data_IF_870861239265
#
_entry.id   IF_870861239265
#
_cell.length_a   1.000
_cell.length_b   1.000
_cell.length_c   1.000
_cell.angle_alpha   90.00
_cell.angle_beta   90.00
_cell.angle_gamma   90.00
#
_symmetry.space_group_name_H-M   'P 1'
#
loop_
_entity.id
_entity.type
_entity.pdbx_description
1 polymer ?
#
# COMPACT_ATOMS: atom_id res chain seq x y z
N UNK A 1 10.85 -18.72 10.16
CA UNK A 1 10.77 -18.40 11.71
C UNK A 1 9.79 -19.69 11.83
N UNK A 2 9.47 -20.44 12.88
CA UNK A 2 8.70 -21.94 13.26
C UNK A 2 7.42 -21.40 13.56
N UNK A 3 7.52 -20.15 14.68
CA UNK A 3 6.09 -19.12 14.96
C UNK A 3 5.89 -19.06 13.75
N UNK A 4 6.11 -18.15 13.03
CA UNK A 4 5.62 -17.88 11.55
C UNK A 4 4.70 -18.70 10.96
N UNK A 5 5.83 -19.92 10.34
CA UNK A 5 4.70 -21.08 10.09
C UNK A 5 3.29 -21.91 10.99
N UNK A 6 3.86 -21.89 11.92
CA UNK A 6 2.88 -22.21 12.48
C UNK A 6 1.44 -21.37 12.90
N UNK A 7 1.68 -20.03 13.16
CA UNK A 7 0.78 -19.13 12.94
C UNK A 7 0.28 -18.45 11.23
N UNK A 8 0.92 -19.32 10.45
CA UNK A 8 0.13 -18.98 9.12
C UNK A 8 -0.25 -20.08 8.81
N UNK A 9 -0.06 -21.46 8.77
CA UNK A 9 -0.54 -22.40 8.65
C UNK A 9 -1.75 -22.79 9.60
N UNK A 10 -1.85 -21.89 10.21
CA UNK A 10 -3.41 -22.12 11.42
C UNK A 10 -4.36 -21.06 10.90
N UNK A 11 -3.69 -20.40 9.91
CA UNK A 11 -4.36 -19.25 9.74
C UNK A 11 -4.90 -19.48 8.11
N UNK A 12 -3.97 -20.21 7.31
CA UNK A 12 -4.40 -20.17 6.27
C UNK A 12 -4.74 -21.64 5.47
N UNK A 13 -4.61 -22.69 6.61
CA UNK A 13 -4.62 -24.38 6.60
C UNK A 13 -3.13 -24.77 5.50
N UNK A 14 -3.27 -25.92 5.79
CA UNK A 14 -2.21 -26.57 5.22
C UNK A 14 -1.58 -26.68 3.93
N UNK A 15 -2.37 -26.51 2.89
CA UNK A 15 -2.51 -26.35 1.63
C UNK A 15 -2.08 -25.32 0.96
N UNK A 16 -2.69 -23.94 1.20
CA UNK A 16 -2.53 -22.80 1.06
C UNK A 16 -1.15 -22.24 1.55
N UNK A 17 -0.82 -22.59 2.82
CA UNK A 17 0.70 -22.58 3.40
C UNK A 17 1.73 -22.95 2.70
N UNK A 18 1.45 -24.47 2.17
CA UNK A 18 2.89 -24.71 1.27
C UNK A 18 3.02 -23.87 0.05
N UNK A 19 1.61 -23.68 -0.45
CA UNK A 19 1.79 -22.87 -1.71
C UNK A 19 2.35 -21.51 -1.68
N UNK A 20 1.78 -20.88 -0.66
CA UNK A 20 2.51 -19.57 -0.51
C UNK A 20 4.03 -19.73 0.41
N UNK A 21 4.29 -21.06 1.03
CA UNK A 21 5.99 -20.88 1.25
C UNK A 21 6.85 -21.63 -0.63
N UNK A 22 6.00 -21.91 -0.79
CA UNK A 22 6.67 -22.23 -2.80
C UNK A 22 6.80 -20.97 -3.21
N UNK A 23 5.64 -20.09 -3.34
CA UNK A 23 5.53 -18.95 -3.73
C UNK A 23 6.77 -17.74 -3.64
N UNK A 24 7.10 -17.66 -1.88
CA UNK A 24 7.94 -17.17 -1.60
C UNK A 24 9.22 -17.47 -2.19
N UNK A 25 9.34 -18.51 -2.10
CA UNK A 25 10.93 -18.89 -2.91
C UNK A 25 11.25 -18.75 -4.41
N UNK A 26 10.03 -18.37 -4.83
CA UNK A 26 10.15 -18.73 -6.28
C UNK A 26 10.55 -17.18 -6.82
N UNK A 27 10.71 -16.86 -7.92
CA UNK A 27 11.42 -15.47 -8.82
C UNK A 27 10.26 -14.38 -8.26
N UNK A 28 10.30 -13.39 -8.18
CA UNK A 28 8.89 -12.29 -8.07
C UNK A 28 8.60 -11.75 -9.64
N UNK A 29 7.52 -11.66 -9.33
CA UNK A 29 6.86 -10.82 -10.75
C UNK A 29 7.32 -9.50 -10.38
N UNK A 30 7.97 -9.03 -11.64
CA UNK A 30 8.23 -7.44 -12.14
C UNK A 30 7.45 -6.32 -12.60
N UNK A 31 6.96 -5.53 -12.38
CA UNK A 31 5.94 -4.56 -12.74
C UNK A 31 6.04 -2.97 -12.69
N UNK A 32 5.63 -1.94 -13.11
CA UNK A 32 6.25 -0.91 -13.66
C UNK A 32 4.52 -0.14 -13.70
N UNK A 33 4.46 1.16 -13.56
CA UNK A 33 3.79 2.05 -13.67
C UNK A 33 3.55 3.22 -14.39
N UNK A 34 3.13 3.63 -15.38
CA UNK A 34 3.69 4.58 -16.64
C UNK A 34 3.34 5.65 -16.04
N UNK A 35 3.81 6.87 -16.33
CA UNK A 35 3.50 8.25 -15.84
C UNK A 35 2.40 9.17 -16.90
N UNK A 36 1.62 9.51 -16.71
CA UNK A 36 -0.10 9.71 -17.74
C UNK A 36 0.87 11.40 -18.06
N UNK A 37 1.61 12.30 -17.33
CA UNK A 37 2.29 13.22 -17.34
C UNK A 37 3.54 12.89 -18.55
N UNK A 38 4.04 11.73 -18.65
CA UNK A 38 5.36 11.79 -19.36
C UNK A 38 5.30 10.33 -20.49
N UNK A 39 4.41 10.13 -21.70
CA UNK A 39 3.70 9.74 -22.30
C UNK A 39 5.07 9.18 -22.90
N UNK A 40 5.08 7.86 -23.58
CA UNK A 40 6.47 7.20 -24.23
C UNK A 40 5.68 6.12 -24.92
N UNK A 41 6.53 5.45 -25.91
CA UNK A 41 5.83 4.58 -27.23
C UNK A 41 6.08 3.30 -26.18
N UNK A 42 5.69 2.59 -25.15
CA UNK A 42 5.51 1.65 -24.35
C UNK A 42 5.20 0.20 -25.05
N UNK A 43 6.10 -0.90 -25.43
CA UNK A 43 5.34 -2.05 -26.24
C UNK A 43 5.11 -3.01 -25.60
N UNK A 44 3.99 -2.83 -25.13
CA UNK A 44 3.92 -3.98 -24.50
C UNK A 44 2.97 -5.11 -24.71
N UNK A 45 4.43 -6.21 -25.13
CA UNK A 45 4.21 -7.56 -25.11
C UNK A 45 2.98 -8.23 -23.44
N UNK A 46 3.52 -7.00 -22.90
CA UNK A 46 3.01 -7.28 -21.42
C UNK A 46 2.01 -7.60 -20.97
N UNK A 47 1.55 -8.53 -19.88
CA UNK A 47 0.08 -8.21 -19.00
C UNK A 47 -0.19 -7.26 -18.34
N UNK A 48 -0.97 -6.81 -18.61
CA UNK A 48 -1.79 -5.26 -17.86
C UNK A 48 -2.00 -5.79 -16.23
N UNK A 49 -1.50 -4.61 -15.28
CA UNK A 49 -1.86 -4.86 -13.89
C UNK A 49 -3.94 -4.82 -14.23
N UNK A 50 -4.51 -6.08 -13.64
CA UNK A 50 -5.84 -5.66 -13.77
C UNK A 50 -6.89 -4.66 -12.82
N UNK A 51 -6.13 -4.30 -12.17
CA UNK A 51 -6.91 -3.10 -11.00
C UNK A 51 -6.03 -1.53 -11.28
N UNK A 52 -4.78 -1.43 -12.13
CA UNK A 52 -4.60 -0.28 -12.80
C UNK A 52 -4.19 0.04 -13.66
N UNK A 53 -4.90 1.29 -14.64
CA UNK A 53 -4.93 1.36 -15.47
C UNK A 53 -3.71 1.72 -16.37
N UNK A 54 -2.54 1.88 -15.52
CA UNK A 54 -1.10 2.39 -16.18
C UNK A 54 -0.44 1.51 -15.48
N UNK A 55 -0.59 0.57 -15.05
CA UNK A 55 0.25 -0.91 -14.68
C UNK A 55 0.51 -1.98 -15.52
N UNK A 56 1.67 -2.29 -15.51
CA UNK A 56 2.13 -3.77 -16.20
C UNK A 56 3.13 -4.20 -15.75
N UNK A 57 3.13 -5.57 -16.06
CA UNK A 57 3.80 -6.53 -15.56
C UNK A 57 4.68 -6.80 -16.89
N UNK A 58 6.45 -6.77 -16.58
CA UNK A 58 7.09 -7.33 -16.67
C UNK A 58 7.97 -8.62 -17.15
N UNK A 59 7.93 -9.31 -18.60
CA UNK A 59 8.50 -10.56 -18.53
C UNK A 59 9.83 -11.09 -17.93
N UNK A 60 10.61 -9.96 -17.79
CA UNK A 60 11.84 -9.88 -17.25
C UNK A 60 12.39 -8.82 -16.46
N UNK A 61 13.57 -8.99 -15.46
CA UNK A 61 13.58 -7.67 -14.55
C UNK A 61 14.84 -7.03 -15.42
N UNK A 62 14.50 -5.56 -16.07
CA UNK A 62 15.51 -5.07 -16.89
C UNK A 62 16.34 -4.63 -15.59
N UNK A 63 17.38 -3.90 -16.17
CA UNK A 63 18.64 -3.16 -15.32
C UNK A 63 17.92 -1.91 -15.63
N UNK A 64 16.67 -1.40 -14.60
CA UNK A 64 16.25 0.03 -14.60
C UNK A 64 17.36 1.26 -14.41
N UNK A 65 18.88 0.87 -13.83
CA UNK A 65 19.34 2.05 -13.62
C UNK A 65 19.85 2.47 -14.81
N UNK A 66 19.98 1.56 -16.02
CA UNK A 66 20.54 2.20 -17.06
C UNK A 66 19.18 2.21 -18.18
N UNK A 67 18.23 2.58 -17.82
CA UNK A 67 17.28 3.40 -18.23
C UNK A 67 16.98 4.45 -18.33
N UNK A 68 16.97 5.89 -19.33
CA UNK A 68 16.98 6.71 -19.38
C UNK A 68 15.79 7.12 -19.06
N UNK A 69 14.73 6.92 -19.40
CA UNK A 69 12.93 6.71 -19.41
C UNK A 69 12.82 6.20 -17.58
N UNK A 70 13.37 5.39 -17.18
CA UNK A 70 13.46 6.17 -15.80
C UNK A 70 14.09 6.35 -14.97
N UNK A 71 15.03 7.30 -15.32
CA UNK A 71 15.70 8.51 -14.52
C UNK A 71 15.09 9.94 -15.33
N UNK A 72 14.24 9.40 -16.01
CA UNK A 72 12.99 10.95 -16.46
C UNK A 72 11.83 10.66 -16.00
N UNK A 73 11.76 9.85 -15.26
CA UNK A 73 10.39 9.55 -14.36
C UNK A 73 9.43 9.36 -15.50
N UNK A 74 9.57 8.68 -16.31
CA UNK A 74 8.07 8.02 -17.32
C UNK A 74 7.39 7.13 -17.05
N UNK A 75 7.96 6.31 -16.04
CA UNK A 75 7.46 5.03 -14.71
C UNK A 75 8.41 4.82 -14.05
N UNK A 76 7.30 3.93 -13.30
CA UNK A 76 7.67 3.96 -11.80
C UNK A 76 7.60 2.82 -11.48
N UNK A 77 9.14 1.74 -10.96
CA UNK A 77 9.14 0.28 -10.97
C UNK A 77 8.09 0.45 -9.55
N UNK A 78 7.02 -0.35 -9.91
CA UNK A 78 5.98 -0.74 -8.48
C UNK A 78 5.71 -2.27 -8.19
N UNK A 79 5.26 -2.56 -6.99
CA UNK A 79 4.34 -3.69 -6.92
C UNK A 79 2.90 -3.59 -7.44
N UNK A 80 2.62 -4.90 -7.79
CA UNK A 80 1.41 -4.33 -8.88
C UNK A 80 0.31 -4.60 -6.97
N UNK A 81 0.41 -5.25 -6.63
CA UNK A 81 -0.98 -4.98 -5.35
C UNK A 81 -0.75 -3.39 -4.82
N UNK A 82 0.17 -2.93 -4.72
CA UNK A 82 0.51 -1.73 -4.12
C UNK A 82 -0.16 -0.44 -5.09
N UNK A 83 -0.36 -1.23 -6.43
CA UNK A 83 -0.97 -0.59 -7.05
C UNK A 83 -2.87 -0.36 -7.55
N UNK A 84 -3.06 -0.88 -6.37
CA UNK A 84 -4.29 -1.66 -5.71
C UNK A 84 -5.20 -0.59 -5.21
N UNK A 85 -4.41 0.88 -4.70
CA UNK A 85 -4.67 1.84 -4.00
C UNK A 85 -5.61 2.61 -5.14
N UNK A 86 -5.54 2.52 -6.36
CA UNK A 86 -6.48 3.12 -7.64
C UNK A 86 -7.90 2.59 -7.39
N UNK A 87 -8.10 1.28 -7.43
CA UNK A 87 -9.75 0.93 -6.73
C UNK A 87 -10.22 2.00 -5.28
N UNK A 88 -9.32 1.88 -4.80
CA UNK A 88 -10.10 3.03 -3.73
C UNK A 88 -10.61 4.17 -3.99
N UNK A 89 -9.75 4.61 -4.77
CA UNK A 89 -9.92 6.30 -4.87
C UNK A 89 -10.86 6.35 -6.33
N UNK A 90 -10.97 5.40 -7.41
CA UNK A 90 -12.12 5.69 -8.27
C UNK A 90 -13.37 5.20 -7.80
N UNK A 91 -13.43 4.44 -6.99
CA UNK A 91 -14.72 4.03 -6.15
C UNK A 91 -15.18 5.13 -5.34
N UNK A 92 -14.34 5.64 -4.76
CA UNK A 92 -14.87 6.47 -3.65
C UNK A 92 -14.29 8.17 -3.30
N UNK A 93 -13.64 8.45 -4.26
CA UNK A 93 -12.82 9.72 -4.04
C UNK A 93 -14.07 10.47 -5.06
N UNK A 94 -14.07 11.47 -4.78
CA UNK A 94 -14.79 13.09 -5.22
C UNK A 94 -14.42 13.23 -6.71
N UNK A 95 -15.02 13.88 -7.66
CA UNK A 95 -14.59 14.27 -9.18
C UNK A 95 -14.11 15.76 -8.45
N UNK A 96 -14.53 16.71 -7.82
CA UNK A 96 -14.10 17.93 -7.10
C UNK A 96 -12.42 17.58 -6.63
N UNK A 97 -11.84 18.81 -6.79
CA UNK A 97 -10.57 19.03 -5.94
C UNK A 97 -10.56 18.52 -4.29
N UNK A 98 -9.56 17.58 -4.40
CA UNK A 98 -9.42 17.32 -2.61
C UNK A 98 -7.93 17.63 -1.93
N UNK A 99 -8.09 17.97 -0.86
CA UNK A 99 -7.01 17.59 0.10
C UNK A 99 -6.48 16.05 0.78
N UNK A 100 -5.37 15.19 0.25
CA UNK A 100 -5.17 14.32 0.66
C UNK A 100 -3.65 13.74 1.05
N UNK A 101 -3.75 13.25 2.24
CA UNK A 101 -2.49 13.04 2.68
C UNK A 101 -2.33 11.39 2.69
N UNK A 102 -0.52 11.29 2.49
CA UNK A 102 -0.28 9.88 2.22
C UNK A 102 1.17 9.92 3.66
N UNK A 103 0.27 9.48 4.71
CA UNK A 103 1.17 9.52 5.74
C UNK A 103 2.46 8.60 6.03
N UNK A 104 2.56 7.67 4.91
CA UNK A 104 3.64 6.87 5.53
C UNK A 104 4.70 7.01 4.09
N UNK A 105 5.08 7.82 3.39
CA UNK A 105 4.74 8.08 1.79
C UNK A 105 6.20 7.46 1.45
N UNK A 106 7.11 7.12 1.88
CA UNK A 106 8.55 6.61 1.07
C UNK A 106 8.61 5.33 0.79
N UNK A 107 8.85 5.03 -0.53
CA UNK A 107 9.72 5.40 -1.39
C UNK A 107 8.98 6.90 -2.62
N UNK A 108 7.74 6.74 -2.41
CA UNK A 108 7.06 7.36 -3.38
C UNK A 108 6.39 6.81 -4.16
N UNK A 109 6.20 5.75 -4.29
CA UNK A 109 5.53 4.83 -5.36
C UNK A 109 3.54 5.00 -5.36
N UNK A 110 2.88 4.83 -3.93
CA UNK A 110 1.76 5.15 -3.71
C UNK A 110 1.54 6.86 -3.61
N UNK A 111 2.63 7.78 -3.49
CA UNK A 111 2.15 8.93 -3.94
C UNK A 111 2.09 9.70 -4.84
N UNK A 112 3.23 9.22 -5.65
CA UNK A 112 3.24 9.24 -7.14
C UNK A 112 1.70 8.79 -8.17
N UNK A 113 1.41 7.87 -7.67
CA UNK A 113 0.15 6.86 -7.97
C UNK A 113 -0.93 7.66 -7.72
N UNK A 114 -1.65 8.22 -6.38
CA UNK A 114 -2.22 9.17 -6.18
C UNK A 114 -2.33 10.09 -6.68
N UNK A 115 -1.52 11.04 -7.23
CA UNK A 115 -1.33 12.28 -7.59
C UNK A 115 -1.74 12.20 -9.11
N UNK A 116 -1.29 11.01 -9.48
CA UNK A 116 -1.90 10.70 -11.18
C UNK A 116 -3.40 10.51 -11.07
N UNK A 117 -4.14 10.37 -10.32
CA UNK A 117 -5.69 10.12 -10.26
C UNK A 117 -6.46 10.92 -9.85
N UNK A 118 -5.95 12.01 -8.93
CA UNK A 118 -6.64 12.96 -7.97
C UNK A 118 -6.79 14.12 -9.10
N UNK A 119 -7.68 14.42 -8.85
CA UNK A 119 -8.82 15.59 -10.05
C UNK A 119 -7.70 16.75 -9.50
N UNK A 120 -7.81 17.87 -11.02
CA UNK A 120 -7.07 18.92 -10.99
C UNK A 120 -7.39 19.88 -9.95
N UNK A 121 -6.60 20.64 -9.45
CA UNK A 121 -6.73 21.81 -7.95
C UNK A 121 -6.32 20.74 -7.18
N UNK A 122 -6.32 19.52 -6.68
CA UNK A 122 -5.99 18.90 -5.50
C UNK A 122 -4.63 19.03 -5.22
N UNK A 123 -4.60 18.96 -3.55
CA UNK A 123 -3.47 18.95 -3.11
C UNK A 123 -3.00 17.88 -2.39
N UNK A 124 -1.80 17.03 -2.87
CA UNK A 124 -1.22 15.66 -2.28
C UNK A 124 -0.12 15.84 -1.36
N UNK A 125 -0.61 16.07 0.05
CA UNK A 125 0.87 16.03 1.04
C UNK A 125 1.26 14.55 1.09
N UNK A 126 2.71 14.74 1.45
CA UNK A 126 3.39 13.13 1.21
C UNK A 126 3.99 13.39 2.10
N UNK A 127 3.94 12.26 3.63
CA UNK A 127 4.99 12.80 4.38
C UNK A 127 5.33 10.93 4.65
N UNK A 128 7.28 11.45 5.37
CA UNK A 128 7.88 10.58 5.63
C UNK A 128 8.72 10.53 7.30
N UNK A 129 8.22 10.14 8.00
CA UNK A 129 8.82 10.60 9.19
C UNK A 129 10.38 10.15 9.72
N UNK A 130 11.28 9.41 8.55
CA UNK A 130 12.20 8.99 8.65
C UNK A 130 13.37 9.89 7.53
N UNK A 131 13.98 10.70 8.31
CA UNK A 131 14.38 11.75 7.07
C UNK A 131 15.04 11.76 5.86
N UNK A 132 16.31 10.17 6.54
CA UNK A 132 16.31 9.63 4.75
C UNK A 132 15.64 9.64 3.82
N UNK A 133 14.38 8.65 3.55
CA UNK A 133 13.36 8.14 3.69
C UNK A 133 12.99 9.39 2.61
N UNK A 134 12.33 10.79 3.64
CA UNK A 134 11.97 11.72 3.26
C UNK A 134 12.65 12.38 1.95
N UNK A 135 13.58 12.48 1.89
CA UNK A 135 14.85 13.09 0.51
C UNK A 135 14.40 12.06 -0.41
N UNK A 136 14.36 10.78 -0.24
CA UNK A 136 14.38 9.74 -1.08
C UNK A 136 12.89 10.18 -2.18
N UNK A 137 11.73 10.21 -1.24
CA UNK A 137 10.27 10.63 -1.28
C UNK A 137 10.27 11.82 -2.34
N UNK A 138 10.98 12.41 -1.81
CA UNK A 138 11.27 13.99 -2.36
C UNK A 138 11.68 13.89 -3.77
N UNK A 139 12.82 13.25 -3.81
CA UNK A 139 13.37 12.98 -5.11
C UNK A 139 12.26 11.82 -6.59
N UNK A 140 12.10 11.34 -5.92
CA UNK A 140 10.88 10.18 -6.59
C UNK A 140 9.73 11.63 -7.32
N UNK A 141 9.05 12.33 -6.18
CA UNK A 141 8.12 13.18 -6.37
C UNK A 141 8.25 14.31 -7.49
N UNK A 142 9.64 15.10 -7.05
CA UNK A 142 10.44 15.56 -7.95
C UNK A 142 10.33 14.81 -9.29
N UNK A 143 11.05 13.74 -9.91
CA UNK A 143 10.78 13.22 -10.62
C UNK A 143 9.64 12.87 -11.78
N UNK A 144 8.75 12.56 -11.01
CA UNK A 144 7.62 12.25 -11.50
C UNK A 144 7.03 13.08 -12.07
N UNK A 145 7.17 14.87 -11.32
CA UNK A 145 6.35 15.76 -11.96
C UNK A 145 5.33 16.43 -11.98
N UNK A 146 4.49 16.21 -11.08
CA UNK A 146 3.43 16.93 -10.94
C UNK A 146 3.73 18.05 -9.86
N UNK A 147 2.84 19.64 -10.26
CA UNK A 147 3.27 20.77 -9.48
C UNK A 147 2.81 20.71 -7.69
N UNK A 148 1.25 19.92 -8.00
CA UNK A 148 0.28 20.05 -6.37
C UNK A 148 1.07 18.77 -5.43
N UNK A 149 2.21 18.92 -5.17
CA UNK A 149 2.74 18.14 -3.82
C UNK A 149 3.28 18.77 -2.89
N UNK A 150 3.39 18.69 -1.93
CA UNK A 150 4.28 19.14 -1.12
C UNK A 150 4.73 17.76 0.13
N UNK A 151 6.10 17.74 0.23
CA UNK A 151 6.44 16.78 1.26
C UNK A 151 6.62 17.37 2.46
N UNK A 152 6.28 16.49 3.64
CA UNK A 152 6.91 17.28 4.86
C UNK A 152 7.70 15.88 5.24
N UNK A 153 8.22 16.03 6.71
CA UNK A 153 9.25 15.25 7.19
C UNK A 153 8.83 15.51 8.88
N UNK A 154 7.30 14.96 9.65
CA UNK A 154 6.87 14.83 10.28
C UNK A 154 6.36 13.64 11.35
N UNK A 155 6.26 13.50 12.75
CA UNK A 155 5.84 12.73 13.31
C UNK A 155 4.35 12.75 12.94
N UNK A 156 3.32 11.58 12.44
CA UNK A 156 2.11 11.52 12.40
C UNK A 156 1.27 12.82 13.42
N UNK A 157 1.84 12.82 14.86
CA UNK A 157 1.32 13.63 15.94
C UNK A 157 1.78 15.06 15.83
N UNK A 158 2.65 15.24 15.02
CA UNK A 158 3.01 16.79 14.39
C UNK A 158 1.70 17.46 13.53
N UNK A 159 0.40 16.61 12.56
CA UNK A 159 -0.11 17.43 12.37
C UNK A 159 -1.93 17.15 13.19
N UNK A 160 -1.95 16.77 14.44
CA UNK A 160 -3.33 16.98 15.14
C UNK A 160 -3.62 18.34 15.17
N UNK A 161 -2.65 19.92 14.84
CA UNK A 161 -3.44 20.71 14.75
C UNK A 161 -4.62 21.28 13.44
N UNK A 162 -3.92 19.74 12.53
CA UNK A 162 -4.78 19.84 11.11
C UNK A 162 -6.33 19.24 11.68
N UNK A 163 -7.15 19.59 11.99
CA UNK A 163 -8.52 19.03 12.62
C UNK A 163 -9.28 19.10 10.81
N UNK A 164 -10.17 18.03 10.95
CA UNK A 164 -10.90 17.99 10.20
C UNK A 164 -10.56 18.59 8.58
N UNK A 165 -9.34 18.11 8.39
CA UNK A 165 -8.29 19.10 7.17
C UNK A 165 -8.41 18.20 5.73
N UNK A 166 -8.29 17.01 6.06
CA UNK A 166 -8.45 16.09 4.54
C UNK A 166 -9.46 15.51 4.49
N UNK A 167 -9.60 15.06 3.02
CA UNK A 167 -10.94 15.01 2.64
C UNK A 167 -9.91 12.88 2.34
N UNK A 168 -9.16 12.80 2.78
CA UNK A 168 -8.35 11.57 2.42
C UNK A 168 -7.54 11.33 3.06
N UNK A 169 -7.12 10.11 3.59
CA UNK A 169 -5.63 10.19 4.08
C UNK A 169 -5.10 8.56 3.62
N UNK A 170 -4.06 8.46 3.36
CA UNK A 170 -3.23 6.90 3.14
C UNK A 170 -2.69 6.83 4.22
N UNK A 171 -2.75 5.88 4.66
CA UNK A 171 -1.90 5.54 6.06
C UNK A 171 -1.25 3.78 5.51
N UNK A 172 0.07 3.82 4.90
CA UNK A 172 0.79 2.62 4.36
C UNK A 172 1.75 2.14 5.39
N UNK A 173 1.04 1.55 6.78
CA UNK A 173 1.67 1.69 8.50
C UNK A 173 3.24 0.87 8.31
N UNK A 174 4.39 0.84 8.69
CA UNK A 174 5.55 -0.09 9.33
C UNK A 174 4.77 -0.90 10.04
N UNK A 175 5.32 -2.20 9.57
CA UNK A 175 4.68 -3.37 9.75
C UNK A 175 5.87 -4.62 10.21
N UNK A 176 5.44 -5.38 10.76
CA UNK A 176 6.38 -6.17 10.63
C UNK A 176 6.98 -7.53 9.57
N UNK A 177 6.78 -6.93 8.34
CA UNK A 177 7.05 -6.94 7.38
C UNK A 177 6.97 -8.61 5.97
N UNK A 178 5.98 -8.97 6.45
CA UNK A 178 6.03 -10.72 6.22
C UNK A 178 6.22 -10.61 4.76
N UNK A 179 5.31 -9.91 3.91
CA UNK A 179 5.84 -9.64 2.46
C UNK A 179 6.80 -9.14 1.81
N UNK A 180 8.10 -9.15 3.00
CA UNK A 180 9.30 -8.63 2.50
C UNK A 180 10.55 -9.74 2.42
N UNK A 181 10.14 -10.91 3.22
CA UNK A 181 10.60 -12.58 3.28
C UNK A 181 11.42 -12.73 2.05
N UNK A 182 10.86 -12.82 0.93
CA UNK A 182 10.69 -13.32 -0.35
C UNK A 182 12.13 -12.02 -0.87
N UNK A 183 11.59 -10.75 -0.42
CA UNK A 183 12.88 -9.42 -0.93
C UNK A 183 14.14 -9.69 0.04
N UNK A 184 14.28 -9.77 1.44
CA UNK A 184 15.15 -9.48 2.43
C UNK A 184 15.41 -10.28 3.41
N UNK A 185 16.19 -11.31 3.16
CA UNK A 185 16.65 -12.25 4.51
C UNK A 185 16.32 -11.48 5.52
N UNK A 186 17.32 -10.48 6.11
CA UNK A 186 16.57 -9.87 7.30
C UNK A 186 15.49 -9.73 8.10
N UNK A 187 14.54 -9.24 6.97
CA UNK A 187 13.03 -9.58 7.40
C UNK A 187 12.66 -10.69 8.12
N UNK A 188 13.24 -11.67 7.62
CA UNK A 188 13.07 -13.30 8.09
C UNK A 188 13.55 -13.02 9.46
N UNK A 189 14.91 -12.79 10.27
CA UNK A 189 15.58 -12.80 11.36
C UNK A 189 15.26 -11.86 11.80
N UNK A 190 14.06 -10.60 11.76
CA UNK A 190 13.91 -9.65 12.74
C UNK A 190 12.75 -9.74 13.15
N UNK A 191 11.63 -10.36 12.14
CA UNK A 191 10.44 -11.28 12.12
C UNK A 191 10.50 -12.02 13.54
N UNK A 192 9.41 -11.39 14.41
CA UNK A 192 8.92 -12.54 15.92
C UNK A 192 7.52 -12.46 16.11
N UNK A 193 6.39 -12.87 17.04
CA UNK A 193 5.26 -12.64 17.71
C UNK A 193 5.48 -11.56 18.46
N UNK A 194 6.56 -11.15 19.17
CA UNK A 194 6.83 -9.76 19.87
C UNK A 194 6.61 -8.46 18.91
N UNK A 195 7.77 -8.80 17.68
CA UNK A 195 7.67 -7.47 16.82
C UNK A 195 6.86 -7.34 16.10
N UNK A 196 5.88 -8.33 15.70
CA UNK A 196 4.12 -8.05 15.59
C UNK A 196 2.98 -7.38 16.31
N UNK A 197 3.40 -7.59 17.52
CA UNK A 197 2.89 -6.82 18.33
C UNK A 197 3.07 -5.65 18.71
N UNK A 198 4.08 -4.97 18.66
CA UNK A 198 5.24 -4.03 18.72
C UNK A 198 4.48 -3.00 17.35
N UNK A 199 4.69 -3.79 16.09
CA UNK A 199 3.68 -3.13 14.81
C UNK A 199 2.88 -2.88 15.16
N UNK A 200 1.85 -3.78 15.54
CA UNK A 200 0.28 -3.62 15.98
C UNK A 200 0.04 -2.19 16.72
N UNK A 201 0.96 -2.40 17.95
CA UNK A 201 0.50 -0.44 18.89
C UNK A 201 1.21 0.26 18.49
N UNK A 202 2.16 0.11 16.98
CA UNK A 202 2.25 1.51 16.62
C UNK A 202 1.73 2.06 15.53
N UNK A 203 1.16 0.84 14.65
CA UNK A 203 0.11 1.10 13.76
C UNK A 203 -1.32 1.89 14.36
N UNK A 204 -1.63 1.43 15.55
CA UNK A 204 -2.62 2.29 16.63
C UNK A 204 -2.13 3.17 16.88
N UNK A 205 -1.29 3.73 17.17
CA UNK A 205 -0.92 4.97 17.53
C UNK A 205 -0.59 6.34 16.27
N UNK A 206 -0.35 5.85 15.43
CA UNK A 206 -0.55 6.70 14.29
C UNK A 206 -1.60 6.66 13.70
N UNK A 207 -2.71 5.49 13.73
CA UNK A 207 -3.84 6.16 13.41
C UNK A 207 -5.05 6.80 14.25
N UNK A 208 -4.66 6.76 15.81
CA UNK A 208 -5.21 7.82 17.05
C UNK A 208 -4.78 8.93 16.81
N UNK A 209 -3.41 9.18 16.12
CA UNK A 209 -2.99 10.65 16.15
C UNK A 209 -3.34 11.25 14.60
N UNK A 210 -3.51 10.69 14.00
CA UNK A 210 -3.86 11.38 12.33
C UNK A 210 -5.94 11.36 12.28
N UNK A 211 -6.21 10.48 13.12
CA UNK A 211 -7.68 10.25 13.11
C UNK A 211 -8.43 11.53 12.97
N UNK A 212 -8.30 12.52 14.03
CA UNK A 212 -8.88 14.03 14.00
C UNK A 212 -8.43 14.66 12.64
N UNK A 213 -7.47 14.81 12.21
CA UNK A 213 -7.10 15.31 11.05
C UNK A 213 -8.08 14.83 9.37
N UNK A 214 -8.99 13.84 9.79
CA UNK A 214 -10.00 13.58 8.83
C UNK A 214 -10.67 14.26 8.89
N UNK A 215 -11.26 14.57 8.10
CA UNK A 215 -12.91 15.32 7.78
C UNK A 215 -14.12 14.55 7.82
N UNK A 216 -14.86 14.52 8.84
CA UNK A 216 -16.05 13.59 8.71
C UNK A 216 -16.80 13.54 7.31
N UNK A 217 -16.95 12.20 7.08
CA UNK A 217 -17.60 11.70 5.77
C UNK A 217 -15.77 11.60 5.24
N UNK A 218 -15.06 12.07 5.37
CA UNK A 218 -13.79 11.31 4.55
C UNK A 218 -13.04 9.73 4.84
N UNK A 219 -12.05 9.36 4.00
CA UNK A 219 -11.82 8.41 3.73
C UNK A 219 -10.66 7.96 3.89
N UNK A 220 -9.98 7.35 5.29
CA UNK A 220 -8.40 6.19 5.36
C UNK A 220 -8.68 4.92 4.58
N UNK A 221 -7.31 5.10 4.19
CA UNK A 221 -6.84 3.82 3.34
C UNK A 221 -5.92 3.22 4.08
N UNK A 222 -5.89 1.83 4.70
CA UNK A 222 -4.86 1.11 5.44
C UNK A 222 -4.72 0.24 4.78
N UNK A 223 -3.14 0.15 4.77
CA UNK A 223 -2.47 -0.86 4.05
C UNK A 223 -1.36 -0.97 4.95
N UNK A 224 -1.00 -2.56 4.68
CA UNK A 224 0.75 -3.00 5.59
C UNK A 224 1.03 -3.99 3.92
N UNK A 225 2.66 -4.23 4.50
CA UNK A 225 2.75 -5.37 3.91
C UNK A 225 2.99 -6.62 4.50
N UNK A 226 2.00 -6.95 5.71
CA UNK A 226 2.41 -8.20 6.26
C UNK A 226 1.16 -9.21 5.85
N UNK A 227 1.10 -10.04 6.08
CA UNK A 227 0.24 -11.57 6.05
C UNK A 227 -0.99 -11.51 7.48
N UNK A 228 -0.55 -11.82 8.93
CA UNK A 228 -1.17 -11.49 10.03
C UNK A 228 -2.03 -10.66 9.84
N UNK A 229 -3.41 -11.24 10.68
CA UNK A 229 -4.61 -10.53 10.91
C UNK A 229 -4.47 -9.43 12.00
N UNK A 230 -3.37 -9.80 12.95
CA UNK A 230 -3.33 -8.57 13.69
C UNK A 230 -2.67 -7.22 13.55
N UNK A 231 -2.28 -7.06 12.43
CA UNK A 231 -1.60 -6.41 11.96
C UNK A 231 -2.34 -5.46 10.90
N UNK A 232 -3.42 -6.26 10.50
CA UNK A 232 -4.68 -6.33 9.59
C UNK A 232 -6.22 -6.46 9.83
N UNK A 233 -6.83 -7.52 9.84
CA UNK A 233 -8.35 -7.22 10.30
C UNK A 233 -8.56 -7.03 11.56
N UNK A 234 -7.41 -7.13 12.65
CA UNK A 234 -7.88 -6.70 14.30
C UNK A 234 -7.38 -5.31 14.35
N UNK A 235 -6.96 -4.64 13.33
CA UNK A 235 -6.74 -2.97 13.64
C UNK A 235 -7.84 -2.44 13.33
N UNK A 236 -8.29 -3.09 11.57
CA UNK A 236 -9.31 -2.72 10.99
C UNK A 236 -10.48 -2.77 11.93
N UNK A 237 -10.98 -3.89 12.96
CA UNK A 237 -12.05 -3.80 13.91
C UNK A 237 -11.94 -2.49 15.11
N UNK A 238 -10.53 -2.77 15.11
CA UNK A 238 -10.26 -1.37 16.13
C UNK A 238 -10.61 -0.08 15.83
N UNK A 239 -10.24 0.34 14.54
CA UNK A 239 -10.76 1.41 13.95
C UNK A 239 -11.88 1.83 14.02
N UNK A 240 -12.75 0.37 13.40
CA UNK A 240 -14.72 0.86 13.20
C UNK A 240 -15.09 1.25 14.76
N UNK A 241 -14.17 -0.35 15.93
CA UNK A 241 -14.95 -0.21 17.09
C UNK A 241 -14.72 1.68 17.71
N UNK A 242 -13.55 2.15 17.65
CA UNK A 242 -13.01 3.21 18.45
C UNK A 242 -12.96 4.16 17.71
N UNK A 243 -13.49 4.29 16.89
CA UNK A 243 -13.87 6.00 16.13
C UNK A 243 -15.01 5.27 15.60
N UNK A 244 -15.80 4.55 15.52
CA UNK A 244 -16.99 4.46 14.73
C UNK A 244 -17.28 4.56 13.05
N UNK A 245 -15.75 3.67 12.80
CA UNK A 245 -15.55 3.83 11.01
C UNK A 245 -16.65 3.28 10.63
N UNK A 246 -17.40 3.32 9.08
CA UNK A 246 -17.88 2.45 8.24
C UNK A 246 -16.62 1.86 7.49
N UNK A 247 -16.49 0.11 7.56
CA UNK A 247 -15.47 -0.14 6.60
C UNK A 247 -16.27 -0.24 4.90
N UNK A 248 -15.88 0.06 4.39
CA UNK A 248 -16.34 0.87 3.20
C UNK A 248 -15.73 -0.59 2.01
N UNK A 249 -16.83 -1.48 1.64
CA UNK A 249 -16.62 -2.20 0.34
C UNK A 249 -16.22 -1.53 -0.75
N UNK A 250 -15.40 -2.55 -2.06
CA UNK A 250 -14.85 -2.43 -2.67
C UNK A 250 -15.16 -3.49 -3.87
N UNK A 251 -15.70 -2.96 -5.23
CA UNK A 251 -16.11 -4.08 -6.20
C UNK A 251 -15.08 -4.37 -6.99
N UNK A 252 -14.52 -5.38 -6.72
CA UNK A 252 -13.82 -6.58 -7.04
C UNK A 252 -13.73 -7.81 -7.99
N UNK A 253 -13.44 -7.54 -9.45
CA UNK A 253 -13.63 -8.88 -10.06
C UNK A 253 -12.85 -10.12 -9.30
N UNK A 254 -13.72 -11.35 -9.75
CA UNK A 254 -13.26 -12.63 -9.10
C UNK A 254 -11.90 -13.38 -9.63
N UNK A 255 -11.62 -12.78 -10.83
CA UNK A 255 -10.64 -13.53 -11.58
C UNK A 255 -9.31 -12.83 -11.35
N UNK A 256 -9.47 -11.41 -10.59
CA UNK A 256 -7.88 -11.21 -9.73
C UNK A 256 -7.74 -11.87 -8.99
N UNK A 257 -8.31 -13.18 -8.29
CA UNK A 257 -8.14 -14.03 -7.00
C UNK A 257 -7.90 -13.08 -5.67
N UNK A 258 -8.00 -11.78 -5.61
CA UNK A 258 -7.76 -11.36 -3.89
C UNK A 258 -8.40 -12.11 -3.55
N UNK A 259 -7.47 -12.42 -1.96
CA UNK A 259 -8.16 -12.79 -0.80
C UNK A 259 -8.52 -12.25 0.30
N UNK A 260 -9.74 -12.79 0.57
CA UNK A 260 -11.00 -11.83 1.35
C UNK A 260 -10.56 -11.76 2.98
N UNK A 261 -11.12 -11.05 3.57
CA UNK A 261 -11.46 -11.32 5.37
C UNK A 261 -10.73 -12.98 5.60
N UNK A 262 -9.64 -12.95 6.78
CA UNK A 262 -9.24 -14.12 7.04
C UNK A 262 -9.75 -14.25 8.75
N UNK A 263 -10.23 -13.39 9.55
CA UNK A 263 -11.07 -13.36 10.52
C UNK A 263 -12.14 -13.81 10.52
N UNK A 264 -12.53 -15.30 11.04
CA UNK A 264 -13.82 -16.14 10.66
C UNK A 264 -15.21 -14.92 11.32
N UNK A 265 -14.49 -14.06 12.37
CA UNK A 265 -15.88 -13.25 13.50
C UNK A 265 -16.44 -12.51 12.98
N UNK A 266 -15.64 -11.62 11.82
CA UNK A 266 -16.22 -10.44 10.87
C UNK A 266 -16.38 -10.48 9.43
N UNK A 267 -17.54 -9.84 9.15
CA UNK A 267 -17.67 -9.86 7.89
C UNK A 267 -16.74 -8.58 6.88
N UNK A 268 -16.44 -7.57 7.40
CA UNK A 268 -16.23 -6.50 7.05
C UNK A 268 -14.92 -6.78 5.51
N UNK A 269 -14.89 -6.38 4.60
CA UNK A 269 -14.15 -6.44 3.32
C UNK A 269 -12.40 -6.16 3.53
N UNK A 270 -11.61 -7.06 3.29
CA UNK A 270 -10.08 -6.67 3.26
C UNK A 270 -9.78 -7.79 2.06
N UNK A 271 -8.69 -7.22 1.58
CA UNK A 271 -7.99 -7.02 0.06
C UNK A 271 -6.83 -7.89 0.30
N UNK A 272 -6.28 -9.20 0.62
CA UNK A 272 -5.20 -9.59 0.61
C UNK A 272 -4.52 -10.07 -0.67
N UNK A 273 -3.47 -9.70 -1.15
CA UNK A 273 -2.59 -10.19 -2.26
C UNK A 273 -1.49 -11.19 -1.77
N UNK A 274 -2.26 -12.60 -1.43
CA UNK A 274 -1.39 -13.83 -1.69
C UNK A 274 -0.12 -14.28 -2.78
N UNK A 275 0.84 -14.22 -2.67
CA UNK A 275 1.81 -14.38 -3.95
C UNK A 275 1.24 -16.24 -4.54
N UNK A 276 0.90 -16.84 -3.97
CA UNK A 276 0.10 -18.31 -4.84
C UNK A 276 -0.78 -18.08 -5.26
N UNK A 277 -1.80 -16.93 -5.18
CA UNK A 277 -3.00 -16.51 -5.94
C UNK A 277 -2.91 -15.98 -6.74
N UNK A 278 -2.39 -14.56 -6.73
CA UNK A 278 -2.05 -13.14 -7.22
C UNK A 278 -0.92 -12.85 -7.60
N UNK A 279 -0.81 -12.46 -9.22
CA UNK A 279 0.98 -12.39 -9.61
C UNK A 279 1.32 -11.06 -8.87
N UNK A 280 2.20 -11.39 -7.47
CA UNK A 280 2.34 -10.04 -7.38
C UNK A 280 3.21 -10.49 -5.87
N UNK A 281 4.27 -9.59 -5.74
CA UNK A 281 5.31 -10.15 -4.96
C UNK A 281 4.85 -10.10 -2.66
N UNK A 282 4.17 -9.23 -2.68
CA UNK A 282 3.55 -9.01 -1.36
C UNK A 282 2.68 -7.54 -1.42
N UNK A 283 1.42 -8.00 -0.58
CA UNK A 283 0.77 -6.65 0.04
C UNK A 283 -0.56 -6.18 0.69
N UNK A 284 -1.23 -6.05 1.16
CA UNK A 284 -2.24 -5.79 2.19
C UNK A 284 -2.81 -4.85 2.06
N UNK A 285 -4.28 -4.41 1.80
CA UNK A 285 -5.46 -3.36 1.17
C UNK A 285 -6.65 -2.98 2.24
N UNK A 286 -7.26 -2.32 3.07
CA UNK A 286 -7.76 -2.16 3.61
C UNK A 286 -8.49 -0.86 3.57
N UNK A 287 -9.53 -0.21 3.50
CA UNK A 287 -10.58 0.70 3.55
C UNK A 287 -11.22 0.77 4.72
N UNK A 288 -10.96 1.54 5.79
CA UNK A 288 -12.33 1.35 6.93
C UNK A 288 -12.88 2.73 6.95
#
# INVERSE_FOLDING_TARGET
PVSFADYTRTLLGDEDYKELVTSLESEQSVSIRLNPLKPFAFRSGEHAVPWCTSGFYLEERPTFTFDPLFHAGCYYVQEASSMFVEQALKQYMAEEPVVMLDLCAAPGGKSTHIRSLLPDNSLLIANEVIRNRSQILAENLTKWGHPDVVVTNSDPSDFTPLEDFFDAILTDVPCSGEGMFRKDPVAISEWSPENVEICRQRQRRIIADIWPCLKPGGILIYSTCTYNTKENEENIRWIRDEFGAEVLPLDVAEEWNITGNLLQEESFSVYRFLPHKTPVSYTHLTLP
#
